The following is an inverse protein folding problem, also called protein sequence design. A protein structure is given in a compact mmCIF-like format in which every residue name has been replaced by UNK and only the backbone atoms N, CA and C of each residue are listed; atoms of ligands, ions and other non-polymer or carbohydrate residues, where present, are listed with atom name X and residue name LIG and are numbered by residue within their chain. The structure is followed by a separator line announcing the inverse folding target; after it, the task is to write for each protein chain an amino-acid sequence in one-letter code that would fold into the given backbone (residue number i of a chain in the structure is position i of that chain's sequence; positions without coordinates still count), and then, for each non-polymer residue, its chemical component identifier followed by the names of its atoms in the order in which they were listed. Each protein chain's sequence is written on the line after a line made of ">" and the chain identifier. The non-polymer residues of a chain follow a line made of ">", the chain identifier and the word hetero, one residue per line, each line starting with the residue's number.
data_IF_920531126896
#
_entry.id   IF_920531126896
#
_cell.length_a   1.000
_cell.length_b   1.000
_cell.length_c   1.000
_cell.angle_alpha   90.00
_cell.angle_beta   90.00
_cell.angle_gamma   90.00
#
_symmetry.space_group_name_H-M   'P 1'
#
loop_
_entity.id
_entity.type
_entity.pdbx_description
1 polymer ?
#
# COMPACT_ATOMS: atom_id res chain seq x y z
N UNK A 1 1.68 16.38 -10.25
CA UNK A 1 0.91 16.65 -9.11
C UNK A 1 -0.11 15.34 -9.42
N UNK A 2 -0.43 14.58 -8.10
CA UNK A 2 -1.40 13.60 -8.10
C UNK A 2 -2.95 14.34 -8.71
N UNK A 3 -3.51 13.38 -9.09
CA UNK A 3 -5.01 13.69 -9.74
C UNK A 3 -5.82 13.72 -8.60
N UNK A 4 -6.47 14.99 -8.19
CA UNK A 4 -7.69 15.14 -7.48
C UNK A 4 -8.38 14.02 -6.94
N UNK A 5 -8.82 12.72 -7.33
CA UNK A 5 -9.46 11.51 -7.78
C UNK A 5 -8.58 10.32 -6.57
N UNK A 6 -7.04 10.63 -7.26
CA UNK A 6 -6.36 9.83 -7.01
C UNK A 6 -6.39 9.94 -5.51
N UNK A 7 -5.94 11.38 -4.95
CA UNK A 7 -5.98 11.87 -3.77
C UNK A 7 -7.02 11.30 -3.04
N UNK A 8 -8.54 11.53 -3.02
CA UNK A 8 -9.67 11.16 -2.70
C UNK A 8 -9.75 10.28 -2.14
N UNK A 9 -9.18 8.81 -3.31
CA UNK A 9 -8.97 7.44 -3.00
C UNK A 9 -7.96 6.81 -2.00
N UNK A 10 -6.89 7.70 -1.77
CA UNK A 10 -5.71 7.75 -0.71
C UNK A 10 -6.63 7.87 0.51
N UNK A 11 -7.49 9.24 0.53
CA UNK A 11 -7.87 9.63 1.41
C UNK A 11 -9.05 8.75 2.15
N UNK A 12 -9.98 8.31 1.15
CA UNK A 12 -10.52 7.04 1.23
C UNK A 12 -10.40 5.92 2.06
N UNK A 13 -9.04 5.53 1.25
CA UNK A 13 -8.50 4.32 1.88
C UNK A 13 -7.76 4.21 3.47
N UNK A 14 -7.51 5.21 3.90
CA UNK A 14 -6.96 5.80 4.86
C UNK A 14 -8.18 5.89 5.64
N UNK A 15 -8.83 6.20 5.71
CA UNK A 15 -9.68 6.64 6.86
C UNK A 15 -11.50 5.64 7.15
N UNK A 16 -10.86 4.56 6.12
CA UNK A 16 -11.51 3.21 5.87
C UNK A 16 -11.37 2.37 6.18
N UNK A 17 -9.95 1.98 6.16
CA UNK A 17 -8.78 0.93 6.82
C UNK A 17 -9.19 -0.09 7.69
N UNK A 18 -9.43 0.73 9.08
CA UNK A 18 -10.41 -0.12 10.32
C UNK A 18 -11.44 -1.04 10.01
N UNK A 19 -12.13 -0.77 9.06
CA UNK A 19 -12.71 -2.17 8.71
C UNK A 19 -12.18 -3.38 8.29
N UNK A 20 -10.93 -3.96 8.32
CA UNK A 20 -10.17 -4.46 7.97
C UNK A 20 -9.56 -4.85 9.28
N UNK A 21 -9.50 -4.32 9.91
CA UNK A 21 -8.59 -4.48 11.43
C UNK A 21 -9.36 -6.06 11.72
N UNK A 22 -8.58 -6.84 12.31
CA UNK A 22 -7.96 -8.89 12.64
C UNK A 22 -8.30 -9.58 11.32
N UNK A 23 -8.03 -8.61 9.86
CA UNK A 23 -8.46 -9.67 8.82
C UNK A 23 -6.52 -9.94 8.41
N UNK A 24 -6.28 -11.63 8.32
CA UNK A 24 -4.96 -11.33 7.25
C UNK A 24 -5.18 -10.44 6.10
N UNK A 25 -4.06 -10.02 6.40
CA UNK A 25 -3.28 -8.87 5.28
C UNK A 25 -2.32 -9.43 4.72
N UNK A 26 -2.08 -9.31 3.34
CA UNK A 26 -1.07 -9.53 2.55
C UNK A 26 -1.10 -8.43 2.05
N UNK A 27 0.40 -8.12 2.09
CA UNK A 27 1.56 -7.70 1.36
C UNK A 27 2.62 -7.91 0.51
N UNK A 28 2.74 -7.45 -0.83
CA UNK A 28 3.71 -7.66 -1.71
C UNK A 28 3.96 -6.42 -2.26
N UNK A 29 5.66 -5.78 -2.32
CA UNK A 29 5.78 -4.72 -3.28
C UNK A 29 7.32 -5.38 -3.46
N UNK A 30 7.95 -4.31 -4.49
CA UNK A 30 8.27 -4.31 -5.63
C UNK A 30 9.14 -3.22 -6.07
N UNK A 31 10.10 -3.59 -6.46
CA UNK A 31 10.93 -1.81 -7.19
C UNK A 31 10.74 -2.12 -8.55
N UNK A 32 10.19 -1.14 -9.59
CA UNK A 32 10.58 -1.54 -10.67
C UNK A 32 11.14 0.18 -11.23
N UNK A 33 11.46 0.02 -12.69
CA UNK A 33 11.24 1.53 -13.25
C UNK A 33 10.52 1.76 -14.43
N UNK A 34 9.75 0.98 -14.38
CA UNK A 34 9.00 1.03 -15.77
C UNK A 34 7.12 -0.03 -14.38
N UNK A 35 6.45 1.42 -13.95
CA UNK A 35 5.13 1.15 -13.48
C UNK A 35 4.35 0.64 -14.40
N UNK A 36 4.16 0.82 -15.75
CA UNK A 36 3.12 0.19 -16.95
C UNK A 36 3.26 -0.85 -17.00
N UNK A 37 4.99 -1.48 -16.96
CA UNK A 37 5.26 -3.11 -17.09
C UNK A 37 5.27 -3.89 -15.63
N UNK A 38 4.21 -4.43 -14.89
CA UNK A 38 4.40 -4.86 -13.93
C UNK A 38 4.46 -6.51 -13.81
N UNK A 39 5.78 -7.27 -14.81
CA UNK A 39 5.84 -8.95 -14.86
C UNK A 39 6.79 -9.25 -14.26
N UNK A 40 6.16 -10.03 -13.39
CA UNK A 40 6.55 -10.89 -12.27
C UNK A 40 7.90 -11.28 -12.35
N UNK A 41 8.27 -11.93 -13.38
CA UNK A 41 9.45 -12.04 -14.52
C UNK A 41 10.79 -11.08 -14.56
N UNK A 42 10.30 -9.93 -14.76
CA UNK A 42 11.12 -8.65 -14.81
C UNK A 42 11.54 -7.86 -13.48
N UNK A 43 10.53 -7.97 -12.19
CA UNK A 43 10.63 -7.72 -11.09
C UNK A 43 10.82 -8.94 -9.76
N UNK A 44 11.34 -8.42 -8.75
CA UNK A 44 11.46 -9.24 -7.44
C UNK A 44 10.49 -8.83 -6.37
N UNK A 45 9.55 -9.43 -5.92
CA UNK A 45 8.61 -8.94 -5.02
C UNK A 45 9.05 -9.88 -3.84
N UNK A 46 8.92 -9.15 -3.04
CA UNK A 46 8.74 -9.56 -1.29
C UNK A 46 7.69 -9.71 -0.65
N UNK A 47 7.21 -10.52 -0.10
CA UNK A 47 5.45 -11.18 0.22
C UNK A 47 5.76 -11.13 1.95
N UNK A 48 4.81 -10.07 2.49
CA UNK A 48 4.50 -10.18 4.06
C UNK A 48 3.17 -10.41 3.90
N UNK A 49 2.62 -11.55 5.25
CA UNK A 49 1.76 -11.76 5.97
C UNK A 49 1.61 -11.54 7.20
N UNK A 50 0.71 -10.92 8.02
CA UNK A 50 -0.18 -10.64 9.04
C UNK A 50 -1.26 -10.34 9.68
N UNK A 51 -1.48 -10.37 10.54
CA UNK A 51 -2.98 -9.84 10.90
C UNK A 51 -2.84 -8.36 10.99
N UNK A 52 -3.53 -7.62 10.85
CA UNK A 52 -3.55 -6.11 11.23
C UNK A 52 -4.43 -5.94 12.18
N UNK A 53 -3.42 -5.74 13.23
CA UNK A 53 -3.94 -5.31 14.19
C UNK A 53 -4.23 -3.59 14.13
N UNK A 54 -3.96 -2.79 13.94
CA UNK A 54 -4.21 -1.16 13.21
C UNK A 54 -3.57 -0.41 12.78
N UNK A 55 -3.89 0.90 12.53
CA UNK A 55 -2.91 1.32 11.28
C UNK A 55 -3.08 2.86 11.94
N UNK A 56 -2.73 3.80 11.76
CA UNK A 56 -1.83 4.82 12.36
C UNK A 56 -1.19 5.94 10.71
N UNK A 57 -1.84 7.00 11.00
CA UNK A 57 -0.83 8.06 10.04
C UNK A 57 -0.26 8.95 11.12
N UNK A 58 1.19 9.51 11.02
CA UNK A 58 2.29 10.04 11.56
C UNK A 58 2.54 11.43 10.62
N UNK A 59 1.69 12.26 11.12
CA UNK A 59 1.89 13.89 10.56
C UNK A 59 3.47 14.39 10.44
N UNK A 60 4.45 13.86 11.50
CA UNK A 60 5.89 14.04 11.21
C UNK A 60 6.51 12.79 10.19
N UNK A 61 6.67 13.33 8.99
CA UNK A 61 7.27 12.46 8.14
C UNK A 61 6.23 11.60 6.96
N UNK A 62 5.36 12.37 6.88
CA UNK A 62 4.16 11.79 6.38
C UNK A 62 4.04 10.42 6.25
N UNK A 63 3.91 9.63 7.46
CA UNK A 63 3.98 8.12 7.17
C UNK A 63 2.78 7.18 7.18
N UNK A 64 1.92 6.46 6.94
CA UNK A 64 1.02 5.66 7.20
C UNK A 64 1.76 4.37 7.27
N UNK A 65 0.99 4.01 8.44
CA UNK A 65 1.48 2.85 9.41
C UNK A 65 0.39 1.82 9.44
N UNK A 66 0.73 -0.09 9.11
CA UNK A 66 0.02 -0.68 9.23
C UNK A 66 0.38 -1.68 10.42
N UNK A 67 0.08 -2.42 11.42
CA UNK A 67 0.58 -2.44 12.47
C UNK A 67 0.29 -4.53 12.59
N UNK A 68 1.22 -5.20 12.37
CA UNK A 68 0.82 -6.53 12.78
C UNK A 68 1.53 -7.20 14.02
N UNK A 69 1.40 -7.96 14.56
CA UNK A 69 2.29 -9.28 15.56
C UNK A 69 4.01 -9.12 14.98
N UNK A 70 4.46 -8.26 15.58
CA UNK A 70 5.93 -8.46 15.60
C UNK A 70 6.04 -7.48 14.11
N UNK A 71 5.42 -7.37 13.81
CA UNK A 71 5.85 -6.31 11.85
C UNK A 71 4.51 -5.14 12.31
N UNK A 72 5.65 -3.75 11.43
CA UNK A 72 5.60 -2.68 11.22
C UNK A 72 5.60 -2.43 9.31
N UNK A 73 4.44 -2.37 8.83
CA UNK A 73 4.47 -1.62 7.45
C UNK A 73 4.40 -0.13 7.27
N UNK A 74 5.46 0.18 6.41
CA UNK A 74 5.05 1.50 6.68
C UNK A 74 4.50 2.15 4.88
N UNK A 75 4.69 2.72 4.49
CA UNK A 75 3.88 3.74 2.96
C UNK A 75 4.01 4.98 3.42
N UNK A 76 4.96 5.45 2.51
CA UNK A 76 5.19 6.77 2.37
C UNK A 76 4.10 7.69 1.86
N UNK A 77 3.34 8.24 2.43
CA UNK A 77 1.97 8.92 1.87
C UNK A 77 2.48 10.74 1.23
N UNK A 78 4.11 10.41 1.41
CA UNK A 78 4.39 11.83 0.38
C UNK A 78 4.79 11.63 -0.67
N UNK A 79 5.33 10.34 -0.67
CA UNK A 79 5.70 10.18 -2.40
C UNK A 79 4.79 8.91 -3.13
N UNK A 80 3.69 8.95 -2.52
CA UNK A 80 2.18 8.01 -3.26
C UNK A 80 2.22 9.21 -4.08
N UNK A 81 2.21 8.77 -5.41
CA UNK A 81 1.92 9.46 -7.01
C UNK A 81 0.34 8.74 -7.54
N UNK A 82 -0.32 7.33 -6.88
CA UNK A 82 -1.38 6.62 -7.34
C UNK A 82 -1.44 5.94 -6.75
N UNK A 83 -2.87 5.94 -6.19
CA UNK A 83 -3.58 4.74 -5.51
C UNK A 83 -4.43 3.77 -6.87
N UNK A 84 -4.58 2.63 -6.75
CA UNK A 84 -5.83 1.97 -7.64
C UNK A 84 -6.22 0.82 -6.87
N UNK A 85 -7.87 1.00 -7.04
CA UNK A 85 -8.70 0.01 -6.57
C UNK A 85 -8.76 -1.66 -7.28
N UNK A 86 -8.06 -2.45 -7.18
CA UNK A 86 -8.19 -3.45 -8.16
C UNK A 86 -8.77 -4.63 -7.99
N UNK A 87 -9.90 -4.37 -6.65
CA UNK A 87 -10.77 -5.00 -6.23
C UNK A 87 -11.61 -4.97 -5.07
N UNK A 88 -12.47 -5.56 -4.01
CA UNK A 88 -12.90 -4.93 -3.06
C UNK A 88 -12.05 -4.84 -1.86
N UNK A 89 -11.32 -5.44 -1.80
CA UNK A 89 -10.14 -5.75 -0.85
C UNK A 89 -8.68 -5.95 -1.41
N UNK A 90 -8.28 -5.37 -2.50
CA UNK A 90 -7.29 -5.52 -3.29
C UNK A 90 -7.05 -4.02 -3.78
N UNK A 91 -5.77 -3.62 -2.95
CA UNK A 91 -5.12 -1.99 -3.42
C UNK A 91 -3.80 -2.31 -3.62
N UNK A 92 -3.55 -0.74 -4.89
CA UNK A 92 -2.20 -1.24 -5.31
C UNK A 92 -1.45 0.45 -5.08
N UNK A 93 -0.76 0.71 -4.19
CA UNK A 93 -0.14 1.64 -4.41
C UNK A 93 1.05 2.37 -4.99
N UNK A 94 1.54 3.20 -5.70
CA UNK A 94 2.60 3.22 -6.34
C UNK A 94 3.24 4.72 -6.00
N UNK A 95 4.66 4.76 -5.32
CA UNK A 95 5.42 5.71 -4.71
C UNK A 95 6.98 5.38 -5.54
N UNK A 96 6.90 6.93 -5.79
CA UNK A 96 7.87 7.25 -6.46
C UNK A 96 8.86 7.69 -5.48
N UNK A 97 9.94 6.19 -5.60
CA UNK A 97 10.93 5.96 -4.55
C UNK A 97 12.17 7.04 -4.90
N UNK A 98 12.73 7.08 -6.63
CA UNK A 98 13.47 7.88 -6.83
C UNK A 98 13.14 8.59 -8.41
N UNK A 99 13.42 9.55 -8.81
CA UNK A 99 13.35 10.23 -10.71
C UNK A 99 12.88 9.28 -11.08
N UNK A 100 13.38 7.70 -11.18
CA UNK A 100 13.50 6.67 -11.85
C UNK A 100 12.96 5.51 -11.22
N UNK A 101 12.96 5.29 -10.27
CA UNK A 101 12.80 4.24 -9.30
C UNK A 101 11.27 4.47 -8.82
N UNK A 102 9.82 3.33 -8.62
CA UNK A 102 8.55 3.08 -8.26
C UNK A 102 8.91 1.96 -7.05
N UNK A 103 8.03 2.47 -6.44
CA UNK A 103 7.69 0.97 -4.92
C UNK A 103 6.25 1.12 -5.55
N UNK A 104 6.14 -0.34 -6.00
CA UNK A 104 4.67 -0.86 -5.67
C UNK A 104 4.11 -1.77 -4.96
N UNK A 105 3.01 -1.36 -4.08
CA UNK A 105 2.92 -1.96 -2.94
C UNK A 105 1.42 -2.21 -3.25
N UNK A 106 1.20 -3.69 -3.29
CA UNK A 106 -0.10 -4.23 -3.17
C UNK A 106 -0.22 -4.88 -2.25
N UNK A 107 -1.64 -4.22 -1.97
CA UNK A 107 -2.78 -5.19 -0.07
C UNK A 107 -3.46 -5.76 -0.51
N UNK A 108 -3.77 -7.24 -0.17
CA UNK A 108 -5.08 -7.23 -0.13
C UNK A 108 -5.55 -7.74 1.33
N UNK A 109 -6.50 -7.73 1.73
CA UNK A 109 -7.02 -7.80 2.80
C UNK A 109 -7.71 -9.33 2.41
N UNK A 110 -7.63 -10.32 3.50
CA UNK A 110 -8.86 -11.50 3.50
C UNK A 110 -9.85 -11.14 4.69
N UNK A 111 -10.71 -11.61 4.02
CA UNK A 111 -12.20 -11.38 5.10
C UNK A 111 -12.10 -12.12 6.26
N UNK A 112 -12.77 -11.37 6.97
CA UNK A 112 -12.99 -12.24 8.77
C UNK A 112 -13.48 -13.21 8.23
N UNK A 113 -13.75 -14.60 8.37
CA UNK A 113 -14.46 -15.49 8.34
C UNK A 113 -14.59 -15.67 9.77
#
# INVERSE_FOLDING_TARGET
>A
MISEESNQNIIDFFENIQKYYGSKTEITEGLTNDVNNLDSQLNTWNLSEFELIRSAYRENGNKFMMEGKGMYYEIDASNIINLKKLGRNKFEFIEQYAETVFRVTRIRFHYKY
#
